data_IF_709984312877
#
_entry.id   IF_709984312877
#
_cell.length_a   1.000
_cell.length_b   1.000
_cell.length_c   1.000
_cell.angle_alpha   90.00
_cell.angle_beta   90.00
_cell.angle_gamma   90.00
#
_symmetry.space_group_name_H-M   'P 1'
#
loop_
_entity.id
_entity.type
_entity.pdbx_description
1 polymer ?
#
# COMPACT_ATOMS: atom_id res chain seq x y z
N UNK A 1 -13.39 4.12 -3.00
CA UNK A 1 -11.82 3.53 -3.61
C UNK A 1 -10.93 3.94 -3.95
N UNK A 2 -10.01 4.73 -2.97
CA UNK A 2 -8.58 5.23 -3.48
C UNK A 2 -8.89 5.01 -4.77
N UNK A 3 -8.17 6.69 -6.19
CA UNK A 3 -7.57 6.30 -7.45
C UNK A 3 -6.35 6.75 -7.33
N UNK A 4 -5.60 6.42 -8.21
CA UNK A 4 -4.38 7.42 -8.73
C UNK A 4 -4.38 8.06 -9.66
N UNK A 5 -3.89 9.21 -9.08
CA UNK A 5 -3.90 10.27 -10.82
C UNK A 5 -2.61 11.28 -10.42
N UNK A 6 -2.63 12.09 -11.67
CA UNK A 6 -1.13 12.93 -11.61
C UNK A 6 -2.01 13.69 -10.88
N UNK A 7 -1.50 14.73 -9.95
CA UNK A 7 -1.51 15.69 -8.92
C UNK A 7 -0.09 16.66 -9.46
N UNK A 8 -0.54 18.20 -9.23
CA UNK A 8 0.27 18.89 -9.43
C UNK A 8 0.53 19.82 -7.63
N UNK A 9 1.39 20.46 -6.93
CA UNK A 9 0.86 21.34 -5.67
C UNK A 9 1.55 22.22 -5.49
N UNK A 10 0.85 23.53 -5.09
CA UNK A 10 1.85 24.65 -5.28
C UNK A 10 3.07 24.52 -3.77
N UNK A 11 4.34 24.44 -3.83
CA UNK A 11 5.05 24.27 -2.79
C UNK A 11 6.46 23.28 -3.32
N UNK A 12 7.61 22.85 -2.10
CA UNK A 12 8.50 22.49 -2.15
C UNK A 12 8.16 21.18 -2.19
N UNK A 13 7.01 20.48 -1.16
CA UNK A 13 6.74 19.67 -0.55
C UNK A 13 5.61 19.18 -0.39
N UNK A 14 4.27 18.13 -0.54
CA UNK A 14 3.52 17.85 -0.44
C UNK A 14 3.03 18.08 1.39
N UNK A 15 4.31 17.78 2.20
CA UNK A 15 3.90 18.43 3.69
C UNK A 15 3.45 19.72 3.78
N UNK A 16 4.10 20.51 2.74
CA UNK A 16 3.61 22.12 3.20
C UNK A 16 2.68 23.01 2.05
N UNK A 17 2.43 21.88 0.77
CA UNK A 17 1.43 22.67 0.14
C UNK A 17 0.38 23.14 0.34
N UNK A 18 -0.10 24.31 -0.59
CA UNK A 18 -1.42 25.04 -0.07
C UNK A 18 -2.58 24.25 -0.68
N UNK A 19 -2.27 23.90 -2.08
CA UNK A 19 -3.36 23.36 -2.67
C UNK A 19 -2.65 22.56 -3.69
N UNK A 20 -3.76 20.83 -3.94
CA UNK A 20 -3.41 20.35 -4.90
C UNK A 20 -4.22 20.95 -6.51
N UNK A 21 -3.08 20.36 -7.53
CA UNK A 21 -4.00 20.89 -8.72
C UNK A 21 -4.00 19.61 -10.19
N UNK A 22 -4.75 20.39 -10.75
CA UNK A 22 -4.97 19.05 -12.14
C UNK A 22 -3.92 19.07 -13.08
N UNK A 23 -3.51 19.92 -12.91
CA UNK A 23 -2.77 20.91 -14.02
C UNK A 23 -1.28 21.69 -13.56
N UNK A 24 -0.51 20.83 -14.59
CA UNK A 24 1.31 21.66 -14.27
C UNK A 24 1.44 23.43 -14.37
N UNK A 25 0.11 24.14 -14.95
CA UNK A 25 0.10 25.37 -14.56
C UNK A 25 -0.63 26.06 -13.43
N UNK A 26 -0.69 25.12 -12.18
CA UNK A 26 -1.51 25.22 -11.08
C UNK A 26 -2.79 26.16 -11.26
N UNK A 27 -3.32 26.48 -12.42
CA UNK A 27 -4.78 26.93 -12.45
C UNK A 27 -5.67 26.46 -12.01
N UNK A 28 -6.00 24.63 -11.96
CA UNK A 28 -7.03 24.02 -12.00
C UNK A 28 -7.02 23.47 -10.95
N UNK A 29 -8.00 23.66 -9.63
CA UNK A 29 -7.99 23.29 -8.66
C UNK A 29 -8.20 21.66 -8.50
N UNK A 30 -7.55 20.71 -7.66
CA UNK A 30 -7.72 19.14 -7.60
C UNK A 30 -9.54 19.54 -7.38
N UNK A 31 -10.38 18.24 -7.00
CA UNK A 31 -11.48 18.05 -6.40
C UNK A 31 -11.07 18.16 -4.99
N UNK A 32 -12.57 18.16 -3.84
CA UNK A 32 -12.21 18.10 -2.65
C UNK A 32 -12.42 16.76 -2.47
N UNK A 33 -11.32 16.14 -1.27
CA UNK A 33 -11.34 14.99 -0.71
C UNK A 33 -9.79 14.51 0.05
N UNK A 34 -9.74 13.35 0.37
CA UNK A 34 -8.15 12.85 0.83
C UNK A 34 -7.36 12.76 0.07
N UNK A 35 -6.05 13.10 0.09
CA UNK A 35 -4.67 12.32 -0.85
C UNK A 35 -3.47 12.15 -0.12
N UNK A 36 -2.92 11.17 -0.06
CA UNK A 36 -1.77 11.03 0.50
C UNK A 36 -0.43 10.39 -0.33
N UNK A 37 0.56 11.22 0.38
CA UNK A 37 2.00 10.88 -0.81
C UNK A 37 3.25 10.75 0.45
N UNK A 38 3.47 9.39 -0.33
CA UNK A 38 4.49 8.75 1.25
C UNK A 38 3.95 8.35 2.45
N UNK A 39 4.09 8.69 3.48
CA UNK A 39 3.67 8.41 4.84
C UNK A 39 2.54 9.23 5.46
N UNK A 40 2.05 10.41 4.82
CA UNK A 40 0.91 11.38 4.94
C UNK A 40 0.26 11.20 4.37
N UNK A 41 -0.92 11.57 4.70
CA UNK A 41 -2.40 12.25 4.19
C UNK A 41 -3.03 13.36 4.34
N UNK A 42 -3.76 14.16 3.42
CA UNK A 42 -4.34 15.97 3.77
C UNK A 42 -5.48 15.56 2.80
N UNK A 43 -6.71 16.46 3.83
CA UNK A 43 -7.49 16.55 2.71
C UNK A 43 -7.86 17.87 2.22
N UNK A 44 -7.91 18.18 0.95
CA UNK A 44 -7.88 19.24 0.33
C UNK A 44 -9.79 19.81 0.45
N UNK A 45 -10.09 20.97 1.12
CA UNK A 45 -11.70 21.46 0.91
C UNK A 45 -11.75 22.67 0.20
N UNK A 46 -12.44 22.60 -0.58
CA UNK A 46 -12.75 24.24 -1.52
C UNK A 46 -11.09 24.38 -1.76
N UNK A 47 -10.55 24.00 -2.18
CA UNK A 47 -8.86 24.09 -2.89
C UNK A 47 -8.27 24.13 -1.94
N UNK A 48 -7.91 24.14 -0.81
CA UNK A 48 -7.17 24.72 0.63
C UNK A 48 -6.95 22.88 1.37
N UNK A 49 -5.57 22.76 1.20
CA UNK A 49 -5.01 21.47 1.84
C UNK A 49 -5.55 21.60 3.02
N UNK A 50 -5.96 20.88 3.85
CA UNK A 50 -5.32 21.28 5.43
C UNK A 50 -4.22 20.26 6.33
N UNK A 51 -4.08 20.69 7.66
CA UNK A 51 -2.87 19.80 7.93
C UNK A 51 -2.29 18.34 7.50
N UNK A 52 -1.52 18.55 7.39
CA UNK A 52 -0.83 16.52 7.61
C UNK A 52 -1.09 15.91 8.12
N UNK A 53 -1.97 14.93 8.24
CA UNK A 53 -1.97 13.62 9.67
C UNK A 53 -0.99 12.67 8.85
N UNK A 54 -0.22 12.25 9.64
CA UNK A 54 0.26 10.66 9.34
C UNK A 54 -0.51 9.30 9.14
N UNK A 55 -0.25 8.94 8.27
CA UNK A 55 -1.12 7.67 7.79
C UNK A 55 -0.92 6.77 8.51
N UNK A 56 -1.88 6.04 9.45
CA UNK A 56 -1.28 4.48 10.85
C UNK A 56 -0.29 3.63 9.99
N UNK A 57 0.44 2.69 10.53
CA UNK A 57 1.04 1.90 9.67
C UNK A 57 1.04 0.69 8.96
N UNK A 58 0.05 1.30 8.66
CA UNK A 58 -0.83 0.35 6.97
C UNK A 58 -0.38 1.31 5.68
N UNK A 59 0.41 2.55 5.68
CA UNK A 59 0.39 3.33 4.78
C UNK A 59 1.88 3.98 4.72
N UNK A 60 3.06 3.28 4.67
CA UNK A 60 4.58 3.73 4.80
C UNK A 60 5.19 3.81 3.14
N UNK A 61 4.08 3.55 2.04
CA UNK A 61 4.64 3.76 0.77
C UNK A 61 3.57 3.80 -0.11
N UNK A 62 2.90 5.06 -0.22
CA UNK A 62 2.05 5.33 -0.95
C UNK A 62 2.36 6.06 -2.13
N UNK A 63 1.87 5.51 -3.18
CA UNK A 63 1.72 6.38 -4.54
C UNK A 63 0.53 7.47 -4.14
N UNK A 64 0.83 8.81 -5.05
CA UNK A 64 -0.03 9.76 -4.72
C UNK A 64 -1.53 8.93 -4.93
N UNK A 65 -2.19 9.40 -4.00
CA UNK A 65 -3.37 8.49 -4.21
C UNK A 65 -4.84 9.64 -3.36
N UNK A 66 -6.26 9.46 -4.09
CA UNK A 66 -7.02 10.03 -4.05
C UNK A 66 -8.41 9.42 -3.72
N UNK A 67 -8.94 9.82 -2.51
CA UNK A 67 -10.30 9.49 -2.30
C UNK A 67 -11.41 10.36 -1.91
N UNK A 68 -12.63 10.56 -2.18
CA UNK A 68 -13.44 11.65 -1.96
C UNK A 68 -13.92 11.51 -0.42
N UNK A 69 -14.29 10.47 -0.03
CA UNK A 69 -14.87 10.29 1.91
C UNK A 69 -13.67 9.81 2.59
N UNK A 70 -12.81 9.15 2.12
CA UNK A 70 -11.72 8.53 3.45
C UNK A 70 -10.18 8.82 3.61
N UNK A 71 -9.95 9.22 4.31
CA UNK A 71 -8.12 8.64 4.85
C UNK A 71 -7.54 7.32 4.69
N UNK A 72 -8.57 6.93 5.59
CA UNK A 72 -8.41 5.41 5.39
C UNK A 72 -8.07 4.86 4.16
N UNK A 73 -8.64 4.79 3.32
CA UNK A 73 -8.63 4.33 1.91
C UNK A 73 -7.43 4.99 1.03
N UNK A 74 -7.18 6.13 1.14
CA UNK A 74 -5.92 6.37 0.66
C UNK A 74 -4.58 6.15 1.30
N UNK A 75 -4.89 6.03 2.78
CA UNK A 75 -3.55 5.57 3.87
C UNK A 75 -3.49 4.06 3.93
N UNK A 76 -4.21 3.00 3.87
CA UNK A 76 -4.11 1.77 4.11
C UNK A 76 -4.61 0.40 2.96
N UNK A 77 -5.57 1.74 1.97
CA UNK A 77 -5.91 0.50 0.69
C UNK A 77 -5.01 0.88 -0.46
N UNK A 78 -4.80 2.07 -0.65
CA UNK A 78 -3.95 2.30 -1.24
C UNK A 78 -4.78 2.61 -2.72
N UNK A 79 -4.12 3.01 -4.37
CA UNK A 79 -4.66 2.94 -5.18
C UNK A 79 -4.03 2.14 -6.37
N UNK A 80 -4.27 0.77 -5.88
CA UNK A 80 -3.84 -0.39 -6.80
C UNK A 80 -4.86 -0.56 -7.85
N UNK A 81 -5.77 -0.28 -8.55
CA UNK A 81 -6.57 -0.55 -9.64
C UNK A 81 -6.25 -2.15 -10.20
N UNK A 82 -5.11 -2.81 -10.12
CA UNK A 82 -4.37 -3.73 -10.43
C UNK A 82 -3.56 -4.67 -9.25
N UNK A 83 -4.13 -5.48 -8.73
CA UNK A 83 -3.47 -6.22 -7.60
C UNK A 83 -2.70 -7.35 -8.56
N UNK A 84 -1.36 -7.91 -8.27
CA UNK A 84 -0.72 -8.81 -8.75
C UNK A 84 -1.18 -10.33 -7.78
N UNK A 85 -1.62 -10.71 -8.60
CA UNK A 85 -1.69 -12.53 -7.97
C UNK A 85 0.15 -12.88 -8.01
N UNK A 86 -0.32 -13.70 -6.43
CA UNK A 86 0.87 -13.97 -6.33
C UNK A 86 1.07 -15.47 -5.57
N UNK A 87 1.77 -16.75 -5.47
CA UNK A 87 1.56 -18.09 -5.00
C UNK A 87 2.14 -17.71 -3.43
N UNK A 88 2.03 -18.62 -2.49
CA UNK A 88 2.23 -18.12 -1.04
C UNK A 88 1.96 -19.40 -0.36
N UNK A 89 2.47 -19.96 0.98
CA UNK A 89 2.10 -20.80 1.84
C UNK A 89 0.59 -20.30 2.80
N UNK A 90 -0.14 -20.83 3.13
CA UNK A 90 -0.31 -20.67 4.67
C UNK A 90 -0.04 -20.06 5.46
N UNK A 91 -0.25 -19.51 6.33
CA UNK A 91 0.45 -18.71 7.52
C UNK A 91 0.92 -19.42 8.73
N UNK A 92 2.29 -18.84 8.81
CA UNK A 92 3.09 -19.80 9.62
C UNK A 92 3.86 -19.12 10.67
N UNK A 93 4.81 -19.56 11.35
CA UNK A 93 5.44 -18.51 12.39
C UNK A 93 7.03 -18.04 11.84
N UNK A 94 7.43 -16.98 12.27
CA UNK A 94 8.95 -16.92 11.62
C UNK A 94 9.97 -18.36 11.57
N UNK A 95 9.88 -18.96 12.48
CA UNK A 95 11.02 -20.23 12.66
C UNK A 95 10.86 -21.40 11.67
N UNK A 96 9.27 -21.65 11.21
CA UNK A 96 9.07 -22.85 10.57
C UNK A 96 8.52 -22.35 9.63
N UNK A 97 8.19 -21.24 8.90
CA UNK A 97 7.56 -20.77 7.59
C UNK A 97 8.73 -21.00 6.68
N UNK A 98 9.69 -20.42 6.74
CA UNK A 98 10.87 -21.35 5.29
C UNK A 98 10.90 -22.18 4.93
N UNK A 99 10.28 -23.60 6.09
CA UNK A 99 10.29 -24.68 5.91
C UNK A 99 9.19 -25.37 5.31
N UNK A 100 7.91 -24.55 5.14
CA UNK A 100 7.04 -24.89 4.23
C UNK A 100 6.56 -24.52 2.87
N UNK A 101 7.19 -25.67 1.85
CA UNK A 101 7.72 -25.63 0.73
C UNK A 101 5.86 -25.48 -0.42
N UNK A 102 4.94 -25.56 0.52
CA UNK A 102 3.76 -25.66 0.23
C UNK A 102 3.11 -24.40 -0.71
N UNK A 103 2.89 -24.11 -1.37
CA UNK A 103 2.66 -22.55 -2.27
C UNK A 103 1.24 -22.68 -2.73
N UNK A 104 0.34 -23.15 -1.98
CA UNK A 104 -1.16 -23.35 -2.66
C UNK A 104 -2.34 -22.29 -2.59
N UNK A 105 -1.55 -21.67 -1.98
CA UNK A 105 -2.32 -20.21 -1.47
C UNK A 105 -2.28 -19.49 -2.45
N UNK A 106 -3.13 -18.71 -3.18
CA UNK A 106 -2.90 -17.73 -4.20
C UNK A 106 -3.59 -16.12 -3.30
N UNK A 107 -2.72 -15.07 -2.84
CA UNK A 107 -2.94 -13.73 -2.56
C UNK A 107 -2.74 -12.81 -3.79
N UNK A 108 -2.81 -11.41 -3.15
CA UNK A 108 -3.09 -10.22 -4.13
C UNK A 108 -2.51 -9.14 -3.56
N UNK A 109 -1.35 -8.67 -3.88
CA UNK A 109 -0.67 -7.28 -3.57
C UNK A 109 -0.69 -5.74 -4.40
N UNK A 110 -0.55 -4.83 -3.89
CA UNK A 110 -0.92 -3.66 -4.90
C UNK A 110 0.29 -3.65 -5.56
N UNK A 111 1.49 -4.17 -5.44
CA UNK A 111 2.50 -3.86 -5.85
C UNK A 111 2.64 -4.18 -7.62
N UNK A 112 3.36 -3.70 -8.15
CA UNK A 112 4.19 -4.12 -9.46
C UNK A 112 5.21 -4.91 -9.60
N UNK A 113 5.67 -5.54 -8.73
CA UNK A 113 6.63 -6.62 -8.54
C UNK A 113 6.29 -8.18 -8.63
N UNK A 114 7.03 -9.27 -8.57
CA UNK A 114 5.86 -10.26 -8.45
C UNK A 114 5.99 -11.12 -7.47
N UNK A 115 6.26 -10.33 -6.41
CA UNK A 115 5.98 -10.60 -4.88
C UNK A 115 5.76 -9.25 -4.18
N UNK A 116 5.35 -9.30 -3.12
CA UNK A 116 5.52 -8.37 -2.20
C UNK A 116 6.62 -7.21 -1.69
N UNK A 117 6.20 -6.25 -1.39
CA UNK A 117 7.73 -5.61 -1.06
C UNK A 117 7.01 -4.78 0.23
N UNK A 118 8.26 -4.11 1.16
CA UNK A 118 8.00 -3.82 2.36
C UNK A 118 7.41 -2.68 2.05
N UNK A 119 6.34 -2.26 2.71
CA UNK A 119 5.19 -1.37 2.97
C UNK A 119 4.02 -1.35 1.88
N UNK A 120 4.09 -2.30 0.87
CA UNK A 120 2.82 -2.98 0.21
C UNK A 120 1.66 -3.53 1.18
N UNK A 121 0.92 -3.62 0.43
CA UNK A 121 -0.42 -3.60 1.21
C UNK A 121 -0.72 -6.00 0.47
N UNK A 122 -1.21 -6.77 0.69
CA UNK A 122 -1.63 -7.92 0.21
C UNK A 122 -2.93 -8.48 1.29
N UNK A 123 -3.74 -9.07 0.32
CA UNK A 123 -4.89 -9.19 0.20
C UNK A 123 -5.39 -11.02 -0.11
N UNK A 124 -6.13 -11.23 0.32
CA UNK A 124 -6.60 -13.04 0.17
C UNK A 124 -7.32 -12.83 -1.36
N UNK A 125 -8.20 -11.55 -1.44
CA UNK A 125 -9.00 -11.35 -2.77
C UNK A 125 -7.95 -10.63 -3.64
N UNK A 126 -8.63 -10.45 -5.08
CA UNK A 126 -8.63 -9.97 -6.20
C UNK A 126 -9.41 -8.73 -6.04
N UNK A 127 -10.40 -8.95 -5.15
CA UNK A 127 -11.05 -7.13 -5.09
C UNK A 127 -10.02 -6.45 -4.27
N UNK A 128 -9.02 -6.58 -3.36
CA UNK A 128 -8.59 -6.22 -2.32
C UNK A 128 -9.49 -5.72 -0.95
N UNK A 129 -10.37 -6.43 -1.15
CA UNK A 129 -11.60 -5.91 0.08
C UNK A 129 -11.26 -7.25 1.50
N UNK A 130 -9.97 -7.89 1.37
CA UNK A 130 -9.98 -9.16 2.73
C UNK A 130 -8.57 -9.06 2.98
N UNK A 131 -8.13 -8.22 3.56
CA UNK A 131 -6.70 -8.16 4.28
C UNK A 131 -5.78 -9.51 4.25
N UNK A 132 -5.00 -9.68 4.29
CA UNK A 132 -4.59 -10.64 4.38
C UNK A 132 -4.24 -10.60 6.09
N UNK A 133 -4.20 -11.44 6.90
CA UNK A 133 -3.99 -11.29 8.39
C UNK A 133 -2.81 -11.68 8.70
N UNK A 134 -2.50 -10.81 10.17
CA UNK A 134 -1.29 -11.06 10.82
C UNK A 134 -0.60 -12.16 10.98
N UNK A 135 0.64 -12.47 10.57
CA UNK A 135 1.92 -13.20 10.21
C UNK A 135 2.65 -13.44 9.51
N UNK A 136 3.17 -14.60 9.36
CA UNK A 136 4.54 -15.37 8.71
C UNK A 136 4.13 -15.95 7.42
N UNK A 137 4.35 -15.57 6.69
CA UNK A 137 3.77 -15.58 5.06
C UNK A 137 5.59 -16.74 4.20
N UNK A 138 5.34 -17.44 3.75
CA UNK A 138 6.67 -17.84 2.30
C UNK A 138 5.72 -18.43 0.99
N UNK A 139 7.09 -17.13 -0.06
CA UNK A 139 6.54 -17.42 -0.81
C UNK A 139 7.96 -17.92 -2.18
N UNK A 140 7.91 -18.44 -3.16
CA UNK A 140 8.42 -18.83 -3.97
C UNK A 140 8.33 -17.85 -5.69
N UNK A 141 7.58 -16.98 -5.48
CA UNK A 141 6.78 -16.94 -6.97
C UNK A 141 7.89 -15.66 -7.69
N UNK A 142 9.41 -15.34 -7.65
CA UNK A 142 9.96 -14.84 -7.69
C UNK A 142 10.97 -15.56 -8.41
N UNK A 143 11.14 -16.67 -7.72
CA UNK A 143 12.31 -17.78 -8.05
C UNK A 143 13.18 -17.82 -6.59
N UNK A 144 13.00 -16.96 -5.68
CA UNK A 144 13.74 -16.98 -4.92
C UNK A 144 12.87 -17.32 -3.56
N UNK A 145 13.17 -18.37 -2.40
CA UNK A 145 12.28 -18.73 -1.33
C UNK A 145 12.63 -17.65 -0.29
N UNK A 146 11.44 -16.65 -0.33
CA UNK A 146 11.23 -15.28 0.25
C UNK A 146 10.26 -15.52 1.92
N UNK A 147 10.70 -15.38 2.84
CA UNK A 147 9.63 -14.73 3.66
C UNK A 147 9.10 -13.37 3.99
N UNK A 148 8.11 -13.18 4.45
CA UNK A 148 7.36 -11.56 4.26
C UNK A 148 6.79 -11.84 5.80
N UNK A 149 6.58 -10.49 6.04
CA UNK A 149 5.63 -10.57 7.66
C UNK A 149 4.40 -9.64 7.34
N UNK A 150 2.97 -10.42 7.42
CA UNK A 150 1.97 -9.18 7.76
C UNK A 150 1.89 -8.75 9.44
N UNK A 151 1.31 -7.87 9.48
CA UNK A 151 1.60 -6.99 11.13
C UNK A 151 -0.42 -6.50 10.79
N UNK A 152 -0.95 -6.65 11.75
CA UNK A 152 -2.36 -5.61 12.41
C UNK A 152 -3.01 -6.02 11.49
N UNK A 153 -3.17 -7.09 11.52
CA UNK A 153 -4.11 -7.64 10.47
C UNK A 153 -4.30 -6.74 9.23
N UNK A 154 -3.72 -5.59 8.58
CA UNK A 154 -3.85 -4.59 7.69
C UNK A 154 -3.66 -4.91 6.36
N UNK A 155 -3.07 -6.36 6.07
CA UNK A 155 -2.68 -6.80 5.05
C UNK A 155 -1.04 -6.19 4.56
N UNK A 156 -0.59 -5.19 5.52
CA UNK A 156 0.72 -4.66 5.97
C UNK A 156 2.19 -5.34 6.03
N UNK A 157 2.68 -5.40 4.48
CA UNK A 157 4.34 -5.82 4.39
C UNK A 157 4.96 -5.39 5.32
N UNK A 158 5.17 -5.44 6.86
CA UNK A 158 6.38 -5.18 7.52
C UNK A 158 7.48 -5.40 7.38
N UNK A 159 8.00 -6.40 6.89
CA UNK A 159 8.91 -6.81 6.26
C UNK A 159 9.36 -8.07 5.49
N UNK A 160 9.92 -7.91 4.11
CA UNK A 160 10.42 -8.96 3.31
C UNK A 160 11.90 -9.50 3.35
N UNK A 161 12.17 -10.50 3.18
CA UNK A 161 13.36 -11.03 3.40
C UNK A 161 13.62 -12.73 3.12
N UNK A 162 14.94 -12.47 2.18
CA UNK A 162 15.28 -14.19 2.22
C UNK A 162 15.14 -15.46 3.26
N UNK A 163 14.04 -16.49 2.97
CA UNK A 163 14.85 -17.51 3.58
C UNK A 163 16.58 -18.13 3.44
N UNK A 164 16.60 -17.61 4.58
CA UNK A 164 18.44 -17.82 5.03
C UNK A 164 18.36 -19.40 5.25
N UNK A 165 19.57 -20.11 4.54
CA UNK A 165 20.12 -21.50 4.61
C UNK A 165 19.93 -21.28 5.91
N UNK A 166 19.49 -22.59 6.15
CA UNK A 166 19.74 -22.75 8.10
C UNK A 166 20.67 -22.85 8.44
#
# INVERSE_FOLDING_TARGET
MATRATYYFDGFSFATAIALFTDQALTTKAADGYYSLGSISRRQVNGFLQGAVNCPSCGDAISLCYDVTSASEVCCVGCGTTYTGFTSTIMGTFGSVCGNTTFDQTFYHNGSGTIPAMGELVYQDQAGTTPLQNGWYHTNASGTSTRYRITNNTGFVASVEPCGTP
#
